data_IF_959167353980
#
_entry.id   IF_959167353980
#
_cell.length_a   1.000
_cell.length_b   1.000
_cell.length_c   1.000
_cell.angle_alpha   90.00
_cell.angle_beta   90.00
_cell.angle_gamma   90.00
#
_symmetry.space_group_name_H-M   'P 1'
#
loop_
_entity.id
_entity.type
_entity.pdbx_description
1 polymer ?
#
# COMPACT_ATOMS: atom_id res chain seq x y z
N UNK A 1 12.93 -19.07 -52.20
CA UNK A 1 13.22 -18.81 -50.42
C UNK A 1 14.34 -18.24 -50.35
N UNK A 2 14.11 -17.20 -49.57
CA UNK A 2 14.90 -16.38 -48.75
C UNK A 2 15.04 -16.97 -47.68
N UNK A 3 16.56 -17.23 -47.46
CA UNK A 3 16.89 -17.43 -45.70
C UNK A 3 17.03 -16.60 -44.55
N UNK A 4 16.24 -16.57 -43.85
CA UNK A 4 16.09 -15.41 -42.52
C UNK A 4 17.60 -15.93 -42.21
N UNK A 5 17.95 -14.52 -42.22
CA UNK A 5 19.26 -13.94 -41.42
C UNK A 5 19.40 -14.59 -40.28
N UNK A 6 20.36 -15.77 -39.16
CA UNK A 6 20.26 -16.20 -38.44
C UNK A 6 20.66 -14.89 -36.93
N UNK A 7 20.88 -13.67 -37.70
CA UNK A 7 21.10 -12.60 -36.51
C UNK A 7 19.59 -11.98 -36.17
N UNK A 8 18.32 -11.86 -37.12
CA UNK A 8 17.13 -11.63 -36.87
C UNK A 8 16.80 -12.34 -35.09
N UNK A 9 16.78 -13.96 -35.70
CA UNK A 9 16.26 -14.53 -34.24
C UNK A 9 17.00 -14.67 -33.66
N UNK A 10 18.47 -14.29 -32.99
CA UNK A 10 18.98 -13.86 -32.14
C UNK A 10 18.55 -12.62 -31.36
N UNK A 11 18.88 -11.54 -32.26
CA UNK A 11 18.29 -10.48 -31.97
C UNK A 11 16.68 -10.40 -31.28
N UNK A 12 15.59 -11.35 -31.45
CA UNK A 12 14.13 -11.54 -31.14
C UNK A 12 14.29 -12.11 -29.46
N UNK A 13 15.15 -13.20 -29.67
CA UNK A 13 15.81 -13.73 -28.58
C UNK A 13 15.82 -12.96 -27.55
N UNK A 14 17.18 -11.94 -27.56
CA UNK A 14 17.54 -11.34 -26.70
C UNK A 14 16.63 -10.10 -26.39
N UNK A 15 15.61 -9.58 -27.36
CA UNK A 15 14.73 -8.77 -26.72
C UNK A 15 13.63 -9.08 -25.82
N UNK A 16 13.36 -10.61 -26.24
CA UNK A 16 12.15 -11.49 -25.56
C UNK A 16 12.84 -11.37 -24.12
N UNK A 17 14.67 -11.89 -24.26
CA UNK A 17 14.86 -11.90 -22.48
C UNK A 17 15.01 -10.98 -21.82
N UNK A 18 15.49 -9.72 -22.29
CA UNK A 18 15.13 -8.57 -21.71
C UNK A 18 14.10 -7.94 -21.54
N UNK A 19 13.06 -8.42 -22.32
CA UNK A 19 11.80 -7.96 -21.68
C UNK A 19 11.21 -8.82 -20.48
N UNK A 20 11.57 -9.83 -20.34
CA UNK A 20 10.76 -10.60 -19.66
C UNK A 20 11.85 -10.39 -18.16
N UNK A 21 13.26 -10.00 -18.56
CA UNK A 21 14.30 -9.54 -17.59
C UNK A 21 13.84 -8.23 -16.68
N UNK A 22 13.50 -7.13 -18.05
CA UNK A 22 12.64 -5.81 -17.52
C UNK A 22 11.69 -6.39 -16.39
N UNK A 23 10.55 -6.83 -16.80
CA UNK A 23 9.76 -7.48 -15.91
C UNK A 23 9.70 -7.92 -14.81
N UNK A 24 10.64 -8.84 -15.02
CA UNK A 24 11.31 -9.81 -13.20
C UNK A 24 11.40 -8.70 -12.46
N UNK A 25 12.35 -7.28 -13.02
CA UNK A 25 13.54 -6.64 -12.26
C UNK A 25 12.53 -5.55 -11.75
N UNK A 26 11.06 -4.55 -12.68
CA UNK A 26 10.41 -4.67 -12.12
C UNK A 26 9.64 -4.61 -10.87
N UNK A 27 9.42 -5.71 -10.62
CA UNK A 27 8.73 -6.61 -9.49
C UNK A 27 9.78 -7.02 -8.04
N UNK A 28 11.06 -6.76 -8.12
CA UNK A 28 12.27 -7.21 -7.05
C UNK A 28 12.02 -5.17 -6.20
N UNK A 29 12.01 -4.44 -7.31
CA UNK A 29 12.19 -3.23 -6.78
C UNK A 29 10.93 -2.32 -6.39
N UNK A 30 9.90 -3.33 -6.42
CA UNK A 30 9.12 -2.29 -5.38
C UNK A 30 8.97 -2.44 -3.95
N UNK A 31 8.98 -2.01 -2.98
CA UNK A 31 9.30 -1.43 -1.59
C UNK A 31 8.71 -1.78 -0.87
N UNK A 32 8.51 -2.43 0.38
CA UNK A 32 7.99 -3.24 0.83
C UNK A 32 6.77 -2.06 1.34
N UNK A 33 5.29 -2.27 1.44
CA UNK A 33 3.76 -1.44 1.81
C UNK A 33 4.12 -1.27 3.38
N UNK A 34 4.03 0.44 3.47
CA UNK A 34 5.07 0.35 4.84
C UNK A 34 5.98 1.20 5.09
N UNK A 35 6.80 0.87 4.23
CA UNK A 35 8.43 1.58 4.56
C UNK A 35 8.58 3.03 4.44
N UNK A 36 9.02 3.86 4.40
CA UNK A 36 9.79 5.15 3.95
C UNK A 36 9.69 5.53 2.45
N UNK A 37 10.57 4.30 2.16
CA UNK A 37 11.08 3.88 0.74
C UNK A 37 9.96 4.13 -0.11
N UNK A 38 8.42 2.85 0.15
CA UNK A 38 7.54 3.13 -0.48
C UNK A 38 6.78 4.33 -0.88
N UNK A 39 6.85 5.20 0.71
CA UNK A 39 5.68 5.95 0.90
C UNK A 39 6.28 7.31 -0.36
N UNK A 40 7.72 7.16 -0.48
CA UNK A 40 8.42 8.21 -1.13
C UNK A 40 8.55 8.22 -2.90
N UNK A 41 8.67 6.48 -3.21
CA UNK A 41 8.16 6.26 -4.70
C UNK A 41 6.46 6.55 -4.81
N UNK A 42 5.79 6.11 -4.21
CA UNK A 42 4.23 7.09 -4.02
C UNK A 42 4.08 8.09 -4.55
N UNK A 43 4.77 9.30 -3.72
CA UNK A 43 5.03 10.75 -3.84
C UNK A 43 5.41 11.20 -5.47
N UNK A 44 6.92 10.24 -5.68
CA UNK A 44 7.36 10.14 -6.81
C UNK A 44 6.56 10.04 -7.89
N UNK A 45 6.11 9.14 -8.07
CA UNK A 45 5.27 8.83 -9.20
C UNK A 45 3.74 9.41 -9.22
N UNK A 46 3.63 10.48 -8.32
CA UNK A 46 2.06 11.25 -8.41
C UNK A 46 1.09 10.96 -7.62
N UNK A 47 1.20 9.46 -7.52
CA UNK A 47 -0.12 8.50 -6.59
C UNK A 47 -0.59 9.43 -5.30
N UNK A 48 0.32 9.88 -4.66
CA UNK A 48 -0.02 11.25 -3.54
C UNK A 48 0.42 12.30 -3.67
N UNK A 49 -0.44 13.21 -2.92
CA UNK A 49 0.58 14.95 -2.69
C UNK A 49 1.75 14.60 -1.60
N UNK A 50 2.25 15.93 -1.23
CA UNK A 50 3.31 15.96 -0.32
C UNK A 50 2.68 15.91 0.99
N UNK A 51 1.09 16.31 1.18
CA UNK A 51 0.52 16.40 2.71
C UNK A 51 0.48 14.69 2.95
N UNK A 52 -0.12 14.13 2.27
CA UNK A 52 -0.33 12.58 2.63
C UNK A 52 1.33 11.90 2.94
N UNK A 53 2.59 12.40 2.00
CA UNK A 53 3.52 11.69 2.10
C UNK A 53 4.10 12.14 3.90
N UNK A 54 3.94 12.78 3.69
CA UNK A 54 4.18 13.36 5.52
C UNK A 54 3.30 12.75 6.48
N UNK A 55 1.87 12.75 6.13
CA UNK A 55 0.74 11.72 7.19
C UNK A 55 1.76 10.47 7.17
N UNK A 56 1.85 9.55 6.18
CA UNK A 56 2.02 8.38 5.98
C UNK A 56 3.41 7.86 6.84
N UNK A 57 4.68 9.41 6.38
CA UNK A 57 5.81 9.19 7.45
C UNK A 57 5.95 8.74 8.78
N UNK A 58 4.64 10.10 9.20
CA UNK A 58 4.87 10.03 10.57
C UNK A 58 4.07 8.77 10.94
N UNK A 59 3.07 8.04 10.16
CA UNK A 59 2.63 6.68 10.82
C UNK A 59 3.84 5.69 11.00
N UNK A 60 4.55 5.40 9.72
CA UNK A 60 5.60 4.32 9.64
C UNK A 60 6.97 4.88 10.76
N UNK A 61 6.96 6.26 10.84
CA UNK A 61 7.65 6.52 12.56
C UNK A 61 7.00 6.08 13.73
N UNK A 62 6.31 6.03 13.62
CA UNK A 62 5.28 5.42 15.05
C UNK A 62 4.84 3.53 15.05
N UNK A 63 6.02 3.13 15.43
CA UNK A 63 5.53 1.99 15.94
C UNK A 63 3.92 0.91 16.52
N UNK A 64 3.42 2.02 16.88
CA UNK A 64 2.02 2.18 17.23
C UNK A 64 1.07 1.88 16.35
N UNK A 65 1.03 2.71 15.52
CA UNK A 65 0.46 3.72 14.29
C UNK A 65 0.39 2.72 13.26
N UNK A 66 1.91 1.72 13.08
CA UNK A 66 2.00 0.72 12.13
C UNK A 66 1.36 -0.54 12.59
N UNK A 67 1.43 -0.92 14.42
CA UNK A 67 0.51 -2.27 14.78
C UNK A 67 -1.16 -1.92 14.32
N UNK A 68 -1.49 -0.49 14.52
CA UNK A 68 -3.16 -0.21 14.61
C UNK A 68 -2.70 -0.61 12.85
N UNK A 69 -2.31 0.05 12.11
CA UNK A 69 -2.48 -0.12 10.52
C UNK A 69 -2.86 -1.59 10.06
N UNK A 70 -1.77 -2.39 10.56
CA UNK A 70 -1.60 -4.28 10.16
C UNK A 70 -2.69 -4.96 11.03
N UNK A 71 -3.35 -4.44 11.95
CA UNK A 71 -4.44 -4.95 12.44
C UNK A 71 -5.55 -4.59 12.16
N UNK A 72 -5.81 -3.71 11.63
CA UNK A 72 -7.19 -3.04 10.97
C UNK A 72 -7.15 -3.48 9.36
N UNK A 73 -6.32 -3.25 8.82
CA UNK A 73 -6.21 -3.90 7.22
C UNK A 73 -6.37 -5.23 7.07
N UNK A 74 -6.55 -6.21 7.96
CA UNK A 74 -7.14 -7.55 8.06
C UNK A 74 -8.41 -7.40 7.84
N UNK A 75 -8.82 -6.43 8.29
CA UNK A 75 -10.29 -6.46 8.70
C UNK A 75 -11.32 -6.10 6.99
N UNK A 76 -12.50 -7.54 7.05
CA UNK A 76 -13.20 -7.11 5.77
C UNK A 76 -13.66 -5.85 5.59
N UNK A 77 -13.31 -4.77 3.85
CA UNK A 77 -13.42 -4.05 3.31
C UNK A 77 -12.69 -2.98 4.10
N UNK A 78 -11.38 -3.03 4.52
CA UNK A 78 -10.16 -1.79 5.17
C UNK A 78 -9.34 -1.84 4.11
N UNK A 79 -8.82 -1.03 3.41
CA UNK A 79 -8.26 -1.22 2.93
C UNK A 79 -6.73 -0.20 2.84
N UNK A 80 -5.78 -0.10 1.92
CA UNK A 80 -4.74 0.74 2.24
C UNK A 80 -4.97 2.14 2.55
N UNK A 81 -5.79 2.80 2.07
CA UNK A 81 -5.94 4.14 2.56
C UNK A 81 -6.53 4.49 3.81
N UNK A 82 -7.85 3.15 4.05
CA UNK A 82 -8.18 3.23 5.38
C UNK A 82 -7.15 3.38 6.43
N UNK A 83 -6.63 1.94 6.07
CA UNK A 83 -5.41 1.45 7.30
C UNK A 83 -4.57 2.79 7.91
N UNK A 84 -4.45 3.48 6.79
CA UNK A 84 -3.58 4.45 6.81
C UNK A 84 -4.84 5.61 7.59
N UNK A 85 -5.67 5.79 7.01
CA UNK A 85 -6.42 6.99 7.96
C UNK A 85 -6.52 6.65 9.32
N UNK A 86 -7.19 5.13 9.62
CA UNK A 86 -7.41 4.88 10.68
C UNK A 86 -5.88 4.98 12.35
N UNK A 87 -4.52 4.39 11.04
CA UNK A 87 -3.67 4.63 11.91
C UNK A 87 -3.62 6.19 12.24
N UNK A 88 -3.36 6.87 11.13
CA UNK A 88 -3.10 8.93 11.55
C UNK A 88 -3.78 9.22 13.00
N UNK A 89 -5.17 8.80 13.15
CA UNK A 89 -6.13 9.32 14.04
C UNK A 89 -5.93 8.78 15.15
N UNK A 90 -5.84 7.32 15.77
CA UNK A 90 -6.02 6.72 16.88
C UNK A 90 -3.97 6.52 17.49
N UNK A 91 -4.38 6.85 18.59
CA UNK A 91 -2.78 6.71 19.27
C UNK A 91 -2.52 5.30 19.35
N UNK A 92 -3.36 4.35 20.10
CA UNK A 92 -3.45 3.04 20.21
C UNK A 92 -4.66 1.22 19.75
N UNK A 93 -3.92 0.51 19.64
CA UNK A 93 -5.40 -0.33 19.04
C UNK A 93 -6.35 -0.58 19.96
N UNK A 94 -6.15 -0.38 21.54
CA UNK A 94 -6.91 -0.39 22.40
C UNK A 94 -7.83 1.32 22.09
N UNK A 95 -7.30 1.55 21.53
CA UNK A 95 -8.34 3.15 21.37
C UNK A 95 -9.36 2.53 19.98
N UNK A 96 -8.90 2.25 19.45
CA UNK A 96 -9.78 1.40 18.44
C UNK A 96 -10.47 0.79 18.68
N UNK A 97 -10.27 0.07 19.43
CA UNK A 97 -11.47 -1.01 20.05
C UNK A 97 -12.49 -0.31 20.82
N UNK A 98 -12.09 0.52 21.87
CA UNK A 98 -13.12 1.13 22.55
C UNK A 98 -13.94 2.54 22.15
N UNK A 99 -13.28 2.81 20.49
CA UNK A 99 -14.26 3.79 19.51
C UNK A 99 -15.27 3.10 19.54
N UNK A 100 -16.20 4.04 19.74
CA UNK A 100 -18.03 4.57 19.16
C UNK A 100 -17.91 3.86 17.78
N UNK A 101 -18.99 4.01 17.32
CA UNK A 101 -19.53 3.65 15.94
C UNK A 101 -18.95 5.22 15.50
N UNK A 102 -19.73 6.01 15.91
CA UNK A 102 -19.60 7.45 15.66
C UNK A 102 -18.14 8.03 15.22
N UNK A 103 -17.03 7.38 16.80
CA UNK A 103 -15.94 7.90 16.16
C UNK A 103 -15.17 7.37 15.08
N UNK A 104 -15.28 5.81 14.84
CA UNK A 104 -14.97 5.41 13.48
C UNK A 104 -15.89 5.34 12.72
N UNK A 105 -16.42 6.03 12.18
CA UNK A 105 -17.35 6.30 10.97
C UNK A 105 -16.89 8.39 10.72
N UNK A 106 -16.49 8.80 11.74
CA UNK A 106 -15.74 9.92 11.53
C UNK A 106 -14.51 10.24 10.60
N UNK A 107 -13.70 8.67 10.77
CA UNK A 107 -12.75 8.26 9.85
C UNK A 107 -13.24 8.45 8.15
N UNK A 108 -12.21 9.02 7.19
CA UNK A 108 -12.76 9.37 5.76
C UNK A 108 -12.97 7.80 5.50
N UNK A 109 -14.09 7.94 4.56
CA UNK A 109 -14.21 6.39 3.46
C UNK A 109 -14.41 5.26 5.02
N UNK A 110 -14.83 5.41 6.42
CA UNK A 110 -15.41 4.18 7.01
C UNK A 110 -17.22 4.47 7.27
N UNK A 111 -17.55 3.93 6.75
CA UNK A 111 -19.17 3.58 6.54
C UNK A 111 -19.65 3.32 7.85
N UNK A 112 -20.88 2.98 8.22
CA UNK A 112 -21.61 1.61 9.12
C UNK A 112 -20.80 0.32 9.00
N UNK A 113 -21.29 0.16 8.16
CA UNK A 113 -20.63 -1.58 7.33
C UNK A 113 -19.29 -1.73 8.13
N UNK A 114 -18.34 -0.85 7.73
CA UNK A 114 -16.83 -1.00 7.91
C UNK A 114 -16.55 -0.40 9.40
N UNK A 115 -17.34 0.03 10.16
CA UNK A 115 -17.26 0.32 11.55
C UNK A 115 -17.99 -0.61 12.48
N UNK A 116 -18.53 -1.38 12.22
CA UNK A 116 -18.91 -2.50 12.83
C UNK A 116 -17.99 -3.41 12.40
N UNK A 117 -17.58 -3.68 11.68
CA UNK A 117 -16.61 -4.59 10.77
C UNK A 117 -14.97 -4.73 11.69
N UNK A 118 -14.95 -3.33 11.81
CA UNK A 118 -13.67 -3.28 12.66
C UNK A 118 -13.72 -3.89 14.05
N UNK A 119 -15.17 -3.19 14.90
CA UNK A 119 -15.64 -3.78 16.05
C UNK A 119 -15.41 -4.76 16.35
N UNK A 120 -16.15 -6.04 15.43
CA UNK A 120 -16.17 -7.40 15.61
C UNK A 120 -14.95 -8.37 15.15
N UNK A 121 -13.67 -7.62 14.16
CA UNK A 121 -12.78 -7.59 14.21
C UNK A 121 -11.71 -7.89 14.86
N UNK A 122 -11.80 -6.66 15.90
CA UNK A 122 -10.93 -6.13 16.91
C UNK A 122 -10.26 -6.44 18.52
#
# INVERSE_FOLDING_TARGET
MTAADPWVGVTILIAAGAVTAYRRFEDWRTPDEGTREWAHQLYATGKIDERELERRLDVIEDPEAERIRQAVERTSGIGDQISWDIAARFDTLDDVRNASLDELTAVPNVGDARAEALKDSL
#
